data_IF_290800589548
#
_entry.id   IF_290800589548
#
_cell.length_a   1.000
_cell.length_b   1.000
_cell.length_c   1.000
_cell.angle_alpha   90.00
_cell.angle_beta   90.00
_cell.angle_gamma   90.00
#
_symmetry.space_group_name_H-M   'P 1'
#
loop_
_entity.id
_entity.type
_entity.pdbx_description
1 polymer ?
#
# COMPACT_ATOMS: atom_id res chain seq x y z
N UNK A 1 -18.12 -17.97 -4.70
CA UNK A 1 -18.03 -16.84 -3.64
C UNK A 1 -19.65 -16.63 -3.69
N UNK A 2 -19.62 -16.36 -2.12
CA UNK A 2 -21.40 -15.59 -1.76
C UNK A 2 -21.45 -14.21 -1.83
N UNK A 3 -22.75 -13.84 -2.08
CA UNK A 3 -22.54 -12.58 -2.05
C UNK A 3 -22.28 -11.79 -0.84
N UNK A 4 -22.41 -12.09 0.28
CA UNK A 4 -21.77 -11.40 1.14
C UNK A 4 -20.27 -11.18 1.13
N UNK A 5 -20.08 -12.52 1.19
CA UNK A 5 -18.15 -12.34 0.94
C UNK A 5 -17.62 -11.15 -0.36
N UNK A 6 -18.37 -11.29 -0.99
CA UNK A 6 -18.32 -10.25 -2.36
C UNK A 6 -18.30 -9.17 -2.05
N UNK A 7 -19.51 -8.40 -1.07
CA UNK A 7 -19.64 -7.45 -0.34
C UNK A 7 -18.46 -6.94 0.22
N UNK A 8 -17.79 -7.84 1.30
CA UNK A 8 -16.95 -7.37 2.05
C UNK A 8 -15.53 -7.38 1.22
N UNK A 9 -15.13 -8.63 -0.05
CA UNK A 9 -14.17 -8.31 -0.12
C UNK A 9 -13.94 -6.70 -1.03
N UNK A 10 -15.21 -6.24 -1.67
CA UNK A 10 -15.43 -4.56 -1.92
C UNK A 10 -15.03 -4.00 -1.03
N UNK A 11 -15.10 -3.85 0.24
CA UNK A 11 -15.17 -2.85 1.34
C UNK A 11 -13.19 -3.35 1.52
N UNK A 12 -12.81 -4.56 1.46
CA UNK A 12 -11.34 -4.36 1.37
C UNK A 12 -10.89 -3.89 0.27
N UNK A 13 -11.64 -4.03 -0.79
CA UNK A 13 -10.76 -3.44 -1.76
C UNK A 13 -11.07 -2.17 -1.62
N UNK A 14 -11.50 -1.30 -1.08
CA UNK A 14 -11.63 -0.11 -0.66
C UNK A 14 -10.51 0.55 -0.52
N UNK A 15 -10.42 -0.58 0.95
CA UNK A 15 -9.05 0.37 2.02
C UNK A 15 -7.86 0.01 1.82
N UNK A 16 -7.54 -1.23 0.40
CA UNK A 16 -6.30 -1.15 -0.31
C UNK A 16 -5.74 -0.52 -0.69
N UNK A 17 -7.16 0.49 -1.44
CA UNK A 17 -7.19 1.30 -2.44
C UNK A 17 -6.31 2.89 -1.62
N UNK A 18 -7.66 2.93 -0.36
CA UNK A 18 -6.92 4.03 0.25
C UNK A 18 -5.29 3.88 0.91
N UNK A 19 -4.84 2.48 1.22
CA UNK A 19 -3.65 2.47 1.73
C UNK A 19 -2.43 2.48 0.41
N UNK A 20 -2.72 2.17 -0.62
CA UNK A 20 -1.54 2.18 -1.40
C UNK A 20 -2.22 2.69 -2.83
N UNK A 21 -2.34 4.43 -2.66
CA UNK A 21 -2.71 4.79 -3.32
C UNK A 21 -2.28 5.53 -5.05
N UNK A 22 -1.01 5.07 -4.93
CA UNK A 22 0.02 5.18 -6.17
C UNK A 22 -0.68 3.33 -6.86
N UNK A 23 -0.71 2.46 -6.10
CA UNK A 23 -0.63 1.16 -6.77
C UNK A 23 -2.14 1.71 -8.14
N UNK A 24 -1.95 0.69 -9.52
CA UNK A 24 -2.77 0.60 -10.09
C UNK A 24 -3.68 0.05 -9.71
N UNK A 25 -5.28 -0.03 -10.30
CA UNK A 25 -6.40 -0.44 -9.59
C UNK A 25 -6.61 -2.21 -9.96
N UNK A 26 -6.74 -1.75 -11.55
CA UNK A 26 -6.21 -3.30 -11.85
C UNK A 26 -5.06 -4.64 -11.30
N UNK A 27 -4.15 -3.96 -11.15
CA UNK A 27 -2.99 -4.85 -10.19
C UNK A 27 -3.74 -5.11 -8.82
N UNK A 28 -4.08 -4.46 -8.13
CA UNK A 28 -4.79 -4.63 -6.80
C UNK A 28 -6.23 -5.76 -7.28
N UNK A 29 -6.97 -5.51 -8.28
CA UNK A 29 -7.69 -6.45 -8.46
C UNK A 29 -7.21 -7.94 -8.44
N UNK A 30 -6.58 -8.11 -9.65
CA UNK A 30 -6.00 -9.16 -10.43
C UNK A 30 -5.20 -10.15 -8.92
N UNK A 31 -4.65 -9.03 -7.84
CA UNK A 31 -4.51 -9.38 -6.96
C UNK A 31 -4.70 -10.15 -5.98
N UNK A 32 -6.17 -9.48 -5.57
CA UNK A 32 -7.39 -9.61 -4.28
C UNK A 32 -7.60 -10.90 -5.53
N UNK A 33 -8.55 -11.19 -6.79
CA UNK A 33 -8.98 -12.09 -7.23
C UNK A 33 -7.78 -13.47 -7.07
N UNK A 34 -6.63 -13.59 -7.57
CA UNK A 34 -6.08 -14.73 -7.72
C UNK A 34 -5.62 -14.84 -5.80
N UNK A 35 -5.76 -13.66 -5.12
CA UNK A 35 -5.45 -14.66 -3.49
C UNK A 35 -6.98 -15.36 -3.05
N UNK A 36 -7.94 -14.32 -3.48
CA UNK A 36 -9.35 -14.35 -3.31
C UNK A 36 -9.79 -16.37 -3.13
N UNK A 37 -9.18 -17.05 -5.11
CA UNK A 37 -8.85 -17.96 -6.08
C UNK A 37 -8.72 -19.48 -4.93
N UNK A 38 -7.36 -19.04 -3.77
CA UNK A 38 -6.70 -19.68 -2.92
C UNK A 38 -7.94 -20.30 -2.04
N UNK A 39 -8.50 -19.73 -1.62
CA UNK A 39 -9.81 -19.96 -0.45
C UNK A 39 -10.85 -20.71 -1.06
N UNK A 40 -10.88 -20.88 -2.60
CA UNK A 40 -11.89 -22.13 -2.86
C UNK A 40 -12.50 -23.49 -2.94
N UNK A 41 -13.65 -23.35 -2.28
CA UNK A 41 -13.39 -24.80 -1.72
C UNK A 41 -13.07 -24.84 -0.58
N UNK A 42 -12.65 -23.79 0.70
CA UNK A 42 -12.78 -23.81 2.03
C UNK A 42 -14.55 -23.67 2.41
N UNK A 43 -14.65 -24.79 3.65
CA UNK A 43 -16.06 -25.42 4.06
C UNK A 43 -16.55 -23.63 4.64
N UNK A 44 -15.61 -23.06 5.59
CA UNK A 44 -16.15 -21.62 6.56
C UNK A 44 -15.29 -20.44 5.52
N UNK A 45 -15.87 -19.98 5.09
CA UNK A 45 -15.39 -18.40 4.34
C UNK A 45 -15.97 -17.30 5.00
N UNK A 46 -16.54 -16.70 6.02
CA UNK A 46 -16.69 -16.03 6.91
C UNK A 46 -15.45 -14.82 6.83
N UNK A 47 -14.17 -15.74 6.96
CA UNK A 47 -12.74 -15.10 7.22
C UNK A 47 -12.21 -15.18 6.30
N UNK A 48 -12.60 -15.07 4.56
CA UNK A 48 -11.92 -15.10 3.78
C UNK A 48 -11.63 -13.27 3.10
N UNK A 49 -13.26 -12.61 3.27
CA UNK A 49 -12.03 -11.23 3.34
C UNK A 49 -11.07 -10.25 4.07
N UNK A 50 -11.32 -10.96 5.50
CA UNK A 50 -9.91 -10.78 6.08
C UNK A 50 -8.66 -11.46 5.84
N UNK A 51 -8.45 -12.82 5.45
CA UNK A 51 -7.02 -13.30 5.01
C UNK A 51 -7.09 -12.84 3.35
N UNK A 52 -7.76 -12.64 2.77
CA UNK A 52 -7.70 -11.83 1.43
C UNK A 52 -6.70 -10.08 1.85
N UNK A 53 -7.41 -9.68 2.44
CA UNK A 53 -6.77 -8.21 2.85
C UNK A 53 -5.34 -8.30 3.68
N UNK A 54 -4.77 -9.39 4.49
CA UNK A 54 -3.86 -9.93 5.28
C UNK A 54 -2.74 -9.94 4.21
N UNK A 55 -3.21 -11.03 2.91
CA UNK A 55 -2.36 -12.29 2.15
C UNK A 55 -1.81 -10.41 1.02
N UNK A 56 -2.88 -9.89 1.07
CA UNK A 56 -2.55 -8.55 -0.28
C UNK A 56 -1.61 -7.56 0.36
N UNK A 57 -1.83 -7.22 1.91
CA UNK A 57 -1.54 -6.09 2.42
C UNK A 57 0.33 -6.46 2.21
N UNK A 58 0.33 -7.83 3.19
CA UNK A 58 1.52 -8.72 2.77
C UNK A 58 2.31 -8.33 1.51
N UNK A 59 1.80 -8.88 0.34
CA UNK A 59 2.57 -9.10 -0.97
C UNK A 59 3.01 -7.86 -1.11
N UNK A 60 1.91 -6.58 -1.39
CA UNK A 60 2.27 -5.00 -1.34
C UNK A 60 3.39 -4.67 -0.43
N UNK A 61 3.23 -4.87 0.61
CA UNK A 61 4.59 -4.67 1.81
C UNK A 61 5.38 -4.86 1.42
N UNK A 62 5.86 -5.97 1.32
CA UNK A 62 6.92 -6.85 0.12
C UNK A 62 7.44 -6.19 -1.20
N UNK A 63 6.50 -5.78 -1.74
CA UNK A 63 7.20 -5.05 -3.04
C UNK A 63 6.95 -3.82 -3.78
N UNK A 64 5.93 -3.37 -2.77
CA UNK A 64 6.43 -1.75 -2.64
C UNK A 64 6.77 -1.00 -1.10
N UNK A 65 8.00 -2.18 -0.83
CA UNK A 65 8.30 -1.71 0.76
C UNK A 65 8.67 -0.43 0.92
N UNK A 66 8.14 0.61 1.51
CA UNK A 66 7.76 1.78 2.12
C UNK A 66 8.65 2.03 3.33
N UNK A 67 9.56 3.12 3.35
CA UNK A 67 10.95 3.28 3.86
C UNK A 67 9.26 4.35 4.85
N UNK A 68 9.56 3.71 5.72
CA UNK A 68 8.85 3.95 7.12
C UNK A 68 8.47 5.71 7.00
N UNK A 69 7.07 6.46 6.30
CA UNK A 69 6.45 7.53 6.87
C UNK A 69 6.37 7.23 7.71
N UNK A 70 7.47 7.81 8.81
CA UNK A 70 7.11 7.87 10.31
C UNK A 70 6.96 9.42 9.60
N UNK A 71 5.06 9.50 9.93
CA UNK A 71 4.43 10.61 10.45
C UNK A 71 5.44 10.86 11.58
N UNK A 72 6.37 11.66 12.12
CA UNK A 72 6.43 12.06 13.31
C UNK A 72 5.64 12.79 13.70
N UNK A 73 4.41 12.68 14.62
CA UNK A 73 4.06 13.38 15.29
C UNK A 73 5.02 13.90 16.02
N UNK A 74 4.70 15.38 15.44
CA UNK A 74 6.18 16.75 16.18
C UNK A 74 5.10 16.62 17.34
N UNK A 75 6.05 15.48 18.19
CA UNK A 75 5.76 15.52 19.77
C UNK A 75 7.02 16.53 20.01
N UNK A 76 7.13 17.51 20.31
CA UNK A 76 8.12 18.68 20.74
C UNK A 76 8.93 17.84 21.89
N UNK A 77 10.09 18.26 21.63
CA UNK A 77 11.51 18.25 22.39
C UNK A 77 11.28 19.85 22.65
N UNK A 78 10.66 20.35 23.16
CA UNK A 78 11.41 21.99 23.43
C UNK A 78 10.56 22.56 24.36
N UNK A 79 11.09 21.87 25.63
CA UNK A 79 11.59 22.47 26.81
C UNK A 79 13.20 22.42 27.06
N UNK A 80 13.48 23.37 26.09
CA UNK A 80 15.16 23.41 25.77
C UNK A 80 15.06 25.01 25.34
N UNK A 81 14.69 25.73 26.14
CA UNK A 81 14.39 27.36 25.83
C UNK A 81 16.26 27.97 25.63
N UNK A 82 15.66 28.58 24.34
CA UNK A 82 16.47 29.67 24.01
C UNK A 82 18.22 29.79 24.05
N UNK A 83 18.47 29.88 22.82
CA UNK A 83 19.26 30.75 21.67
C UNK A 83 19.20 31.22 20.60
N UNK A 84 18.88 32.49 20.56
CA UNK A 84 20.01 33.47 19.12
C UNK A 84 20.21 33.10 17.92
N UNK A 85 19.43 33.52 17.18
CA UNK A 85 19.74 34.15 16.11
C UNK A 85 18.87 34.13 14.82
N UNK A 86 18.50 34.89 13.77
CA UNK A 86 18.30 34.95 12.88
C UNK A 86 19.32 36.07 11.72
N UNK A 87 19.10 35.67 10.76
CA UNK A 87 18.42 35.40 9.29
C UNK A 87 19.32 34.95 8.13
N UNK A 88 19.39 34.48 7.21
CA UNK A 88 19.18 34.85 5.68
C UNK A 88 19.24 33.89 4.31
N UNK A 89 19.00 34.19 3.25
CA UNK A 89 18.90 33.83 1.80
C UNK A 89 18.09 32.45 1.58
N UNK A 90 17.23 33.08 0.41
CA UNK A 90 16.55 32.31 -0.26
C UNK A 90 16.91 31.16 -1.60
N UNK A 91 16.14 30.89 -2.79
CA UNK A 91 15.53 29.65 -2.51
C UNK A 91 16.74 28.37 -3.36
N UNK A 92 16.79 27.50 -3.70
CA UNK A 92 16.58 26.75 -4.87
C UNK A 92 16.26 25.34 -4.64
N UNK A 93 15.27 25.09 -5.69
CA UNK A 93 14.79 23.80 -6.17
C UNK A 93 15.87 22.78 -6.79
N UNK A 94 15.85 21.67 -6.65
CA UNK A 94 16.12 20.63 -7.02
C UNK A 94 16.54 19.62 -6.06
N UNK A 95 16.26 18.16 -6.15
CA UNK A 95 16.54 17.32 -7.45
C UNK A 95 15.38 16.42 -7.60
N UNK A 96 14.78 15.91 -8.59
CA UNK A 96 14.39 14.47 -9.17
C UNK A 96 14.67 13.61 -8.21
N UNK A 97 14.10 12.38 -7.96
CA UNK A 97 14.50 11.00 -8.63
C UNK A 97 13.22 10.79 -9.38
N UNK A 98 13.23 10.78 -10.51
CA UNK A 98 13.07 9.83 -11.64
C UNK A 98 13.34 7.92 -10.93
N UNK A 99 11.89 7.33 -10.46
CA UNK A 99 12.15 5.31 -10.82
C UNK A 99 11.14 5.10 -11.17
N UNK A 100 10.38 4.20 -12.21
CA UNK A 100 12.10 3.74 -12.70
C UNK A 100 11.29 2.30 -13.41
N UNK A 101 10.94 2.36 -14.68
CA UNK A 101 10.35 1.32 -15.77
C UNK A 101 10.99 0.18 -14.71
N UNK A 102 10.06 -0.98 -14.75
CA UNK A 102 9.71 -2.25 -14.89
C UNK A 102 8.25 -2.83 -15.98
N UNK A 103 9.52 -3.18 -17.28
CA UNK A 103 9.00 -3.93 -18.27
C UNK A 103 9.13 -5.24 -17.77
N UNK A 104 8.49 -6.54 -17.85
CA UNK A 104 8.23 -7.82 -18.25
C UNK A 104 8.23 -8.44 -17.08
N UNK A 105 7.36 -9.27 -17.11
CA UNK A 105 7.73 -10.78 -17.90
C UNK A 105 6.59 -11.53 -17.94
N UNK A 106 5.81 -11.27 -19.46
CA UNK A 106 4.77 -12.73 -19.78
C UNK A 106 5.61 -13.75 -20.15
N UNK A 107 5.25 -15.14 -19.74
CA UNK A 107 6.08 -15.96 -20.37
C UNK A 107 5.22 -16.31 -21.77
N UNK A 108 6.11 -16.84 -22.66
CA UNK A 108 5.82 -17.27 -23.54
C UNK A 108 4.76 -19.12 -23.40
N UNK A 109 3.94 -19.39 -23.68
CA UNK A 109 3.24 -20.36 -24.18
C UNK A 109 2.58 -20.93 -25.46
N UNK A 110 3.69 -22.11 -25.88
CA UNK A 110 3.87 -22.75 -27.28
C UNK A 110 2.04 -22.22 -28.41
#
# INVERSE_FOLDING_TARGET
>A
MDDHEQRDIEVVRMRLIQRFPDLEPEVLDELIVAIAHRFDGCRIRDFVPLLVERAATRTLDATFSRAPKLTEPALAPELAAASTREPAARPAAGSARVWGVFARRSPRLS
#
